data_IF_546574277564
#
_entry.id   IF_546574277564
#
_cell.length_a   1.000
_cell.length_b   1.000
_cell.length_c   1.000
_cell.angle_alpha   90.00
_cell.angle_beta   90.00
_cell.angle_gamma   90.00
#
_symmetry.space_group_name_H-M   'P 1'
#
loop_
_entity.id
_entity.type
_entity.pdbx_description
1 polymer ?
#
# COMPACT_ATOMS: atom_id res chain seq x y z
N UNK A 1 -25.63 -1.92 3.63
CA UNK A 1 -24.74 -3.61 3.68
C UNK A 1 -24.40 -3.57 5.02
N UNK A 2 -24.24 -4.60 5.70
CA UNK A 2 -23.90 -5.13 7.04
C UNK A 2 -22.25 -4.98 7.20
N UNK A 3 -21.65 -4.08 7.88
CA UNK A 3 -20.16 -3.91 8.04
C UNK A 3 -20.36 -4.86 8.88
N UNK A 4 -19.43 -5.88 9.14
CA UNK A 4 -19.04 -7.10 10.09
C UNK A 4 -18.24 -5.85 11.34
N UNK A 5 -18.10 -6.70 12.10
CA UNK A 5 -17.48 -5.92 13.30
C UNK A 5 -15.75 -6.15 12.91
N UNK A 6 -14.45 -6.04 13.95
CA UNK A 6 -13.34 -5.90 13.78
C UNK A 6 -12.95 -7.06 13.02
N UNK A 7 -12.06 -6.91 12.10
CA UNK A 7 -11.58 -8.54 11.60
C UNK A 7 -9.89 -8.30 11.50
N UNK A 8 -9.79 -9.57 11.48
CA UNK A 8 -7.85 -9.84 11.32
C UNK A 8 -7.14 -8.91 10.61
N UNK A 9 -6.76 -8.43 10.22
CA UNK A 9 -5.27 -7.50 9.37
C UNK A 9 -4.32 -7.99 9.40
N UNK A 10 -3.53 -8.62 7.86
CA UNK A 10 -2.16 -9.43 8.46
C UNK A 10 -1.15 -8.38 7.49
N UNK A 11 -0.11 -7.66 8.23
CA UNK A 11 1.03 -6.96 7.63
C UNK A 11 1.95 -6.96 6.16
N UNK A 12 1.35 -8.31 6.03
CA UNK A 12 2.09 -8.51 4.80
C UNK A 12 1.20 -8.91 3.16
N UNK A 13 0.25 -7.71 3.92
CA UNK A 13 -0.83 -7.25 2.45
C UNK A 13 -0.24 -6.38 1.80
N UNK A 14 0.41 -5.85 2.51
CA UNK A 14 1.06 -4.40 1.86
C UNK A 14 2.21 -4.47 0.72
N UNK A 15 2.85 -6.01 0.91
CA UNK A 15 3.68 -6.12 -0.42
C UNK A 15 2.87 -6.07 -1.29
N UNK A 16 1.55 -6.74 -1.62
CA UNK A 16 1.01 -6.70 -2.93
C UNK A 16 0.91 -5.00 -3.59
N UNK A 17 0.87 -3.90 -2.63
CA UNK A 17 0.86 -2.91 -3.26
C UNK A 17 2.00 -2.75 -3.86
N UNK A 18 3.21 -2.58 -2.68
CA UNK A 18 4.69 -2.96 -2.84
C UNK A 18 5.40 -3.19 -4.32
N UNK A 19 4.86 -4.26 -4.53
CA UNK A 19 5.47 -4.98 -5.63
C UNK A 19 4.05 -4.47 -6.73
N UNK A 20 3.59 -4.01 -6.66
CA UNK A 20 2.80 -3.87 -8.04
C UNK A 20 1.63 -4.56 -8.52
N UNK A 21 1.12 -5.18 -7.33
CA UNK A 21 0.20 -6.91 -7.90
C UNK A 21 -1.33 -5.76 -8.04
N UNK A 22 -1.57 -5.21 -6.96
CA UNK A 22 -2.64 -4.68 -6.56
C UNK A 22 -1.96 -3.01 -6.59
N UNK A 23 -2.58 -1.95 -7.75
CA UNK A 23 -2.52 -0.86 -7.58
C UNK A 23 -3.64 -0.42 -6.03
N UNK A 24 -3.24 0.93 -5.40
CA UNK A 24 -3.85 1.30 -4.25
C UNK A 24 -5.48 1.28 -4.13
N UNK A 25 -6.29 1.63 -5.70
CA UNK A 25 -7.68 1.75 -5.56
C UNK A 25 -8.18 0.10 -5.78
N UNK A 26 -7.77 -0.63 -5.75
CA UNK A 26 -7.60 -2.08 -6.70
C UNK A 26 -7.58 -2.74 -5.24
N UNK A 27 -6.68 -2.35 -3.98
CA UNK A 27 -6.16 -2.95 -2.94
C UNK A 27 -7.30 -2.19 -1.86
N UNK A 28 -7.88 -1.20 -1.88
CA UNK A 28 -8.96 -0.19 -0.57
C UNK A 28 -10.00 -1.18 -1.43
N UNK A 29 -10.34 -1.40 -2.38
CA UNK A 29 -12.02 -2.05 -2.44
C UNK A 29 -11.81 -3.36 -2.60
N UNK A 30 -10.59 -4.19 -2.64
CA UNK A 30 -10.60 -5.64 -1.75
C UNK A 30 -10.40 -5.65 -0.26
N UNK A 31 -9.87 -4.67 0.21
CA UNK A 31 -10.21 -4.60 1.77
C UNK A 31 -11.44 -4.07 2.10
N UNK A 32 -12.59 -3.41 1.07
CA UNK A 32 -14.35 -3.16 1.31
C UNK A 32 -14.62 -4.44 1.12
N UNK A 33 -14.16 -5.47 0.35
CA UNK A 33 -14.69 -6.18 0.03
C UNK A 33 -14.86 -7.38 1.62
N UNK A 34 -13.68 -7.62 1.87
CA UNK A 34 -13.22 -8.62 2.79
C UNK A 34 -13.81 -7.50 4.30
N UNK A 35 -14.64 -6.92 4.34
CA UNK A 35 -15.19 -6.06 5.35
C UNK A 35 -16.84 -6.48 5.45
N UNK A 36 -17.30 -7.41 4.36
CA UNK A 36 -18.26 -7.45 3.56
C UNK A 36 -18.83 -8.93 3.55
N UNK A 37 -17.83 -9.50 4.08
CA UNK A 37 -17.80 -11.07 3.93
C UNK A 37 -19.01 -11.49 5.04
N UNK A 38 -19.29 -13.11 4.30
CA UNK A 38 -20.18 -13.89 5.47
C UNK A 38 -18.68 -14.26 6.38
N UNK A 39 -18.75 -14.21 7.35
CA UNK A 39 -17.76 -14.86 8.74
C UNK A 39 -18.27 -15.98 9.49
N UNK A 40 -19.67 -16.70 9.18
CA UNK A 40 -20.79 -17.68 9.74
C UNK A 40 -19.86 -18.69 9.03
N UNK A 41 -19.48 -19.76 9.85
CA UNK A 41 -18.98 -20.80 9.33
C UNK A 41 -19.71 -22.02 9.10
N UNK A 42 -20.89 -21.74 9.15
CA UNK A 42 -22.08 -22.48 9.05
C UNK A 42 -23.00 -22.11 7.81
N UNK A 43 -22.72 -21.21 7.75
CA UNK A 43 -23.67 -20.89 6.34
C UNK A 43 -22.80 -21.58 5.10
N UNK A 44 -23.74 -21.79 4.25
CA UNK A 44 -23.06 -22.33 2.82
C UNK A 44 -22.19 -21.05 2.06
N UNK A 45 -22.81 -19.68 2.10
CA UNK A 45 -22.25 -18.54 2.13
C UNK A 45 -21.14 -18.06 2.60
N UNK A 46 -20.26 -19.01 3.55
CA UNK A 46 -19.21 -18.91 4.16
C UNK A 46 -18.03 -17.80 3.11
N UNK A 47 -17.72 -16.87 3.32
CA UNK A 47 -16.53 -15.96 2.71
C UNK A 47 -16.66 -15.56 1.24
N UNK A 48 -18.44 -15.57 1.28
CA UNK A 48 -18.68 -14.83 -0.19
C UNK A 48 -19.51 -13.20 0.67
N UNK A 49 -19.61 -12.72 -0.55
CA UNK A 49 -20.18 -11.03 -0.39
C UNK A 49 -20.90 -11.00 -1.95
N UNK A 50 -22.18 -10.06 -1.44
CA UNK A 50 -22.49 -9.18 -2.59
C UNK A 50 -21.69 -8.38 -2.88
N UNK A 51 -21.67 -7.68 -4.39
CA UNK A 51 -21.76 -6.71 -5.28
C UNK A 51 -22.34 -5.71 -5.95
N UNK A 52 -22.57 -4.60 -5.33
CA UNK A 52 -23.34 -3.40 -6.21
C UNK A 52 -22.30 -2.32 -6.35
N UNK A 53 -22.61 -2.21 -7.62
CA UNK A 53 -21.20 -1.33 -7.96
C UNK A 53 -21.98 0.54 -7.60
N UNK A 54 -23.28 0.45 -7.65
CA UNK A 54 -24.00 1.90 -7.76
C UNK A 54 -23.40 2.03 -5.94
N UNK A 55 -23.65 1.29 -5.10
CA UNK A 55 -23.67 1.50 -3.67
C UNK A 55 -22.34 1.13 -3.39
N UNK A 56 -21.26 0.55 -3.57
CA UNK A 56 -20.26 0.99 -3.98
C UNK A 56 -19.37 1.90 -4.26
N UNK A 57 -19.57 3.03 -5.19
CA UNK A 57 -19.66 3.83 -5.82
C UNK A 57 -19.65 5.10 -4.48
N UNK A 58 -20.82 5.14 -4.28
CA UNK A 58 -21.50 6.00 -3.53
C UNK A 58 -20.59 5.86 -2.01
N UNK A 59 -19.59 4.99 -1.98
CA UNK A 59 -19.11 5.01 -0.57
C UNK A 59 -17.30 5.51 -0.84
N UNK A 60 -17.14 5.10 -2.40
CA UNK A 60 -15.64 5.46 -2.34
C UNK A 60 -15.43 6.85 -3.47
N UNK A 61 -17.14 7.68 -3.35
CA UNK A 61 -17.67 8.72 -4.20
C UNK A 61 -16.85 8.91 -5.64
N UNK A 62 -17.06 7.89 -6.54
CA UNK A 62 -16.54 7.47 -8.08
C UNK A 62 -18.08 7.00 -8.27
N UNK A 63 -17.50 6.95 -9.95
CA UNK A 63 -18.89 6.54 -10.58
C UNK A 63 -18.59 5.08 -11.05
N UNK A 64 -19.97 4.52 -11.11
CA UNK A 64 -20.33 3.05 -10.64
C UNK A 64 -19.08 2.39 -11.98
N UNK A 65 -18.83 3.27 -13.21
CA UNK A 65 -18.01 2.35 -14.42
C UNK A 65 -16.45 1.90 -13.75
N UNK A 66 -16.21 2.97 -12.81
CA UNK A 66 -15.29 3.07 -12.11
C UNK A 66 -14.81 1.90 -11.05
N UNK A 67 -15.95 1.69 -10.30
CA UNK A 67 -16.05 0.64 -9.49
C UNK A 67 -15.84 -0.80 -10.45
N UNK A 68 -16.56 -0.68 -10.88
CA UNK A 68 -16.81 -2.24 -12.20
C UNK A 68 -15.21 -2.64 -12.51
N UNK A 69 -14.53 -1.38 -13.07
CA UNK A 69 -13.19 -1.66 -13.81
C UNK A 69 -12.00 -2.22 -12.65
N UNK A 70 -12.06 -1.69 -11.14
CA UNK A 70 -11.53 -2.48 -10.21
C UNK A 70 -11.87 -3.56 -9.66
N UNK A 71 -13.30 -3.97 -9.58
CA UNK A 71 -13.67 -5.38 -9.69
C UNK A 71 -13.33 -5.97 -10.65
N UNK A 72 -13.19 -6.37 -11.61
CA UNK A 72 -13.26 -6.61 -12.86
C UNK A 72 -11.71 -7.17 -12.49
N UNK A 73 -10.53 -6.20 -12.91
CA UNK A 73 -9.62 -6.01 -12.34
C UNK A 73 -9.12 -7.17 -11.23
N UNK A 74 -9.87 -6.74 -10.33
CA UNK A 74 -9.51 -8.45 -8.96
C UNK A 74 -10.47 -9.50 -9.53
N UNK A 75 -11.08 -9.65 -9.64
CA UNK A 75 -11.74 -10.66 -11.17
C UNK A 75 -10.67 -11.62 -11.66
N UNK A 76 -9.94 -10.63 -12.89
CA UNK A 76 -8.96 -11.01 -13.73
C UNK A 76 -7.84 -11.38 -12.74
N UNK A 77 -7.27 -10.99 -11.95
CA UNK A 77 -6.36 -11.16 -10.77
C UNK A 77 -6.64 -12.31 -10.01
N UNK A 78 -8.09 -13.10 -10.12
CA UNK A 78 -7.99 -13.89 -9.41
C UNK A 78 -8.30 -13.74 -7.35
N UNK A 79 -8.22 -12.22 -7.54
CA UNK A 79 -8.27 -12.01 -6.01
C UNK A 79 -9.88 -12.38 -5.37
N UNK A 80 -11.01 -12.40 -6.15
CA UNK A 80 -12.46 -12.71 -6.07
C UNK A 80 -12.68 -13.57 -7.19
N UNK A 81 -13.46 -14.97 -6.66
CA UNK A 81 -14.44 -15.35 -7.85
C UNK A 81 -15.83 -15.15 -8.06
N UNK A 82 -16.66 -14.91 -8.65
CA UNK A 82 -18.19 -15.45 -9.03
C UNK A 82 -18.72 -16.40 -8.58
N UNK A 83 -19.36 -16.56 -7.78
CA UNK A 83 -19.99 -17.85 -7.00
C UNK A 83 -21.44 -17.85 -7.58
N UNK A 84 -22.08 -16.75 -7.62
CA UNK A 84 -23.12 -16.84 -7.91
C UNK A 84 -23.25 -15.22 -8.87
N UNK A 85 -23.87 -15.50 -9.98
CA UNK A 85 -23.78 -14.23 -10.90
C UNK A 85 -25.33 -13.78 -11.18
N UNK A 86 -26.48 -14.66 -10.43
CA UNK A 86 -27.80 -13.74 -10.27
C UNK A 86 -27.77 -12.88 -9.77
N UNK A 87 -27.39 -13.30 -8.10
CA UNK A 87 -27.22 -12.64 -7.47
C UNK A 87 -26.28 -11.54 -7.17
N UNK A 88 -25.19 -11.51 -8.18
CA UNK A 88 -24.38 -10.66 -7.76
C UNK A 88 -23.21 -11.12 -6.30
N UNK A 89 -22.95 -12.41 -6.56
CA UNK A 89 -22.35 -13.10 -4.89
C UNK A 89 -20.86 -13.50 -5.49
N UNK A 90 -19.98 -13.59 -4.93
CA UNK A 90 -18.39 -13.17 -4.88
C UNK A 90 -17.81 -14.03 -3.73
N UNK A 91 -16.77 -14.57 -4.06
CA UNK A 91 -16.27 -15.29 -2.57
C UNK A 91 -14.38 -15.18 -3.07
N UNK A 92 -14.24 -14.95 -1.74
CA UNK A 92 -12.70 -14.49 -1.24
C UNK A 92 -12.04 -16.02 -0.82
N UNK A 93 -11.04 -16.20 -1.29
CA UNK A 93 -9.92 -17.23 -0.82
C UNK A 93 -9.42 -17.16 0.71
N UNK A 94 -9.40 -18.28 1.56
CA UNK A 94 -9.05 -18.27 2.53
C UNK A 94 -9.58 -17.18 3.24
N UNK A 95 -11.30 -17.58 3.48
CA UNK A 95 -12.16 -16.20 4.95
C UNK A 95 -11.51 -16.74 5.91
N UNK A 96 -11.66 -17.77 6.60
CA UNK A 96 -10.80 -18.04 8.15
C UNK A 96 -9.41 -17.48 8.02
N UNK A 97 -8.52 -16.49 7.23
CA UNK A 97 -7.86 -15.54 7.36
C UNK A 97 -8.19 -14.46 8.15
N UNK A 98 -8.88 -14.39 7.93
CA UNK A 98 -9.50 -12.66 7.74
C UNK A 98 -10.56 -12.51 9.63
N UNK A 99 -11.38 -14.00 9.91
CA UNK A 99 -12.03 -13.81 11.42
C UNK A 99 -11.45 -14.06 12.09
N UNK A 100 -11.68 -13.45 13.37
CA UNK A 100 -11.19 -13.95 14.58
C UNK A 100 -11.66 -14.95 15.81
N UNK A 101 -12.87 -15.08 15.47
CA UNK A 101 -14.14 -16.09 15.95
C UNK A 101 -14.57 -17.06 14.85
N UNK A 102 -15.65 -17.98 15.79
CA UNK A 102 -16.05 -18.70 14.81
C UNK A 102 -15.35 -20.11 13.78
N UNK A 103 -14.12 -20.64 14.54
CA UNK A 103 -13.24 -21.32 13.44
C UNK A 103 -12.49 -20.99 12.57
N UNK A 104 -12.37 -19.45 12.89
CA UNK A 104 -11.36 -18.75 11.65
C UNK A 104 -9.67 -18.64 12.51
N UNK A 105 -8.95 -18.33 11.55
CA UNK A 105 -7.06 -19.17 11.93
C UNK A 105 -6.68 -17.78 12.04
N UNK A 106 -6.80 -16.68 11.93
CA UNK A 106 -5.96 -15.60 11.50
C UNK A 106 -4.48 -15.67 12.45
N UNK A 107 -4.26 -16.21 13.95
CA UNK A 107 -3.23 -16.35 14.46
C UNK A 107 -2.38 -16.96 13.75
N UNK A 108 -2.70 -18.26 12.76
CA UNK A 108 -1.93 -18.75 12.16
C UNK A 108 -1.61 -18.75 11.04
N UNK A 109 -2.12 -18.13 10.32
CA UNK A 109 -2.01 -17.65 9.46
C UNK A 109 -1.02 -15.96 9.36
N UNK A 110 -0.68 -15.47 9.92
CA UNK A 110 0.02 -14.28 11.02
C UNK A 110 1.16 -14.95 11.08
N UNK A 111 1.56 -16.08 11.83
CA UNK A 111 2.60 -16.65 12.23
C UNK A 111 3.14 -17.43 10.73
N UNK A 112 2.28 -17.84 10.31
CA UNK A 112 3.35 -18.48 9.04
C UNK A 112 3.48 -17.89 7.81
N UNK A 113 3.06 -16.71 7.66
CA UNK A 113 3.22 -15.18 7.12
C UNK A 113 4.20 -14.54 7.38
N UNK A 114 4.69 -14.78 8.92
CA UNK A 114 6.16 -13.82 9.57
C UNK A 114 7.07 -15.44 9.29
N UNK A 115 6.78 -16.58 8.91
CA UNK A 115 8.11 -17.55 8.99
C UNK A 115 8.47 -17.58 7.62
N UNK A 116 7.24 -16.95 6.61
CA UNK A 116 7.49 -17.06 5.17
C UNK A 116 6.96 -15.99 4.53
N UNK A 117 7.70 -14.73 4.70
CA UNK A 117 7.05 -13.37 4.05
C UNK A 117 7.00 -12.69 2.72
N UNK A 118 6.95 -14.29 2.07
CA UNK A 118 7.17 -13.95 0.43
C UNK A 118 5.84 -13.82 -0.85
N UNK A 119 5.71 -13.03 -1.45
CA UNK A 119 4.59 -12.89 -2.28
C UNK A 119 3.97 -13.92 -2.69
N UNK A 120 4.57 -14.79 -2.79
CA UNK A 120 4.41 -16.21 -3.58
C UNK A 120 3.46 -16.82 -2.73
N UNK A 121 4.07 -17.10 -1.37
CA UNK A 121 3.42 -17.67 0.28
C UNK A 121 1.50 -16.62 -0.20
N UNK A 122 2.26 -15.36 0.19
CA UNK A 122 1.00 -14.86 0.39
C UNK A 122 -0.16 -15.15 -0.94
N UNK A 123 0.27 -14.66 -2.23
CA UNK A 123 -0.89 -14.63 -3.38
C UNK A 123 -1.38 -16.61 -3.29
N UNK A 124 -0.61 -17.28 -3.11
CA UNK A 124 -1.03 -18.48 -2.51
C UNK A 124 -2.51 -18.74 -1.61
N UNK A 125 -2.16 -17.98 -0.60
CA UNK A 125 -3.51 -17.90 0.67
C UNK A 125 -4.60 -17.30 0.23
N UNK A 126 -4.30 -16.30 -1.00
CA UNK A 126 -5.74 -15.21 -0.99
C UNK A 126 -5.97 -14.82 -2.35
N UNK A 127 -5.48 -15.94 -3.63
CA UNK A 127 -5.89 -15.64 -4.41
C UNK A 127 -6.06 -17.28 -5.19
N UNK A 128 -6.90 -16.96 -5.86
CA UNK A 128 -7.53 -18.29 -6.54
C UNK A 128 -6.70 -18.74 -7.57
N UNK A 129 -5.89 -17.71 -8.22
CA UNK A 129 -5.39 -17.91 -9.67
C UNK A 129 -4.16 -17.12 -9.27
N UNK A 130 -2.67 -17.71 -8.05
CA UNK A 130 -1.62 -16.81 -8.32
C UNK A 130 -0.82 -16.25 -8.93
N UNK A 131 -0.78 -17.69 -10.45
CA UNK A 131 -0.01 -17.19 -11.16
C UNK A 131 -0.49 -16.05 -12.19
N UNK A 132 -2.02 -15.42 -12.19
CA UNK A 132 -2.64 -14.69 -13.08
C UNK A 132 -2.26 -13.06 -12.12
N UNK A 133 -2.27 -12.73 -11.14
CA UNK A 133 -1.60 -12.03 -10.10
C UNK A 133 -0.21 -11.73 -10.30
N UNK A 134 1.00 -12.43 -10.85
CA UNK A 134 2.24 -12.75 -10.90
C UNK A 134 2.13 -11.56 -12.20
N UNK A 135 2.95 -10.21 -11.28
CA UNK A 135 3.77 -9.34 -12.58
C UNK A 135 4.51 -9.80 -13.26
N UNK A 136 4.89 -9.95 -14.39
CA UNK A 136 6.19 -9.81 -15.25
C UNK A 136 7.59 -9.04 -14.12
N UNK A 137 8.82 -10.29 -14.50
CA UNK A 137 9.56 -9.42 -13.48
C UNK A 137 10.16 -8.04 -14.41
N UNK A 138 10.70 -7.23 -13.73
CA UNK A 138 10.87 -6.50 -14.71
C UNK A 138 12.69 -7.15 -15.45
N UNK A 139 12.61 -6.69 -16.67
CA UNK A 139 13.83 -7.80 -17.42
C UNK A 139 15.01 -7.75 -16.72
N UNK A 140 15.23 -8.55 -16.14
CA UNK A 140 16.39 -8.66 -15.42
C UNK A 140 17.62 -8.48 -16.63
N UNK A 141 18.52 -7.68 -16.56
CA UNK A 141 19.95 -7.60 -17.13
C UNK A 141 20.79 -8.29 -16.27
N UNK A 142 21.14 -9.63 -16.30
CA UNK A 142 22.11 -10.65 -15.59
C UNK A 142 23.21 -10.00 -15.00
N UNK A 143 23.52 -10.24 -13.72
CA UNK A 143 24.50 -11.56 -13.34
C UNK A 143 24.91 -11.90 -12.13
N UNK A 144 24.59 -12.78 -11.65
CA UNK A 144 24.94 -13.82 -10.79
C UNK A 144 25.92 -12.92 -9.34
N UNK A 145 25.44 -13.71 -8.01
CA UNK A 145 25.62 -13.52 -7.39
C UNK A 145 27.07 -14.10 -6.77
N UNK A 146 27.95 -13.28 -6.24
CA UNK A 146 28.73 -13.73 -4.78
C UNK A 146 29.00 -12.97 -3.92
N UNK A 147 28.65 -13.91 -3.02
CA UNK A 147 28.29 -13.46 -1.53
C UNK A 147 29.21 -12.74 -0.79
N UNK A 148 29.20 -11.53 0.05
CA UNK A 148 29.52 -10.78 1.09
C UNK A 148 29.32 -10.45 1.43
N UNK A 149 28.72 -10.17 3.26
CA UNK A 149 28.29 -9.33 3.97
C UNK A 149 29.31 -8.26 4.50
N UNK A 150 29.07 -6.77 4.70
CA UNK A 150 29.03 -6.04 5.34
C UNK A 150 28.65 -4.48 5.20
N UNK A 151 28.40 -4.29 6.08
CA UNK A 151 28.35 -2.66 7.16
C UNK A 151 28.27 -1.27 5.86
N UNK A 152 27.37 -0.27 6.18
CA UNK A 152 27.84 1.07 5.87
C UNK A 152 28.82 1.25 5.60
N UNK A 153 29.17 1.86 4.78
CA UNK A 153 30.41 2.62 4.21
C UNK A 153 30.59 2.55 2.86
N UNK A 154 30.71 4.37 2.42
CA UNK A 154 30.86 5.24 1.11
C UNK A 154 31.41 4.31 0.31
N UNK A 155 30.46 4.97 -1.25
CA UNK A 155 30.23 4.09 -2.15
C UNK A 155 31.14 5.25 -3.14
N UNK A 156 32.03 6.19 -3.17
CA UNK A 156 32.34 6.93 -4.49
C UNK A 156 32.58 5.84 -5.57
N UNK A 157 31.56 6.33 -6.65
CA UNK A 157 31.31 5.64 -7.89
C UNK A 157 31.99 6.89 -8.90
N UNK A 158 33.22 6.48 -9.35
CA UNK A 158 33.30 7.05 -10.31
C UNK A 158 32.89 6.32 -11.48
N UNK A 159 31.99 7.10 -12.36
CA UNK A 159 30.82 6.68 -13.89
C UNK A 159 31.86 7.02 -14.76
N UNK A 160 32.46 6.45 -15.40
CA UNK A 160 33.11 6.98 -16.79
C UNK A 160 31.60 6.86 -17.77
N UNK A 161 31.62 7.74 -18.34
CA UNK A 161 30.91 8.56 -19.43
C UNK A 161 30.83 7.85 -20.68
N UNK A 162 29.66 7.78 -20.92
CA UNK A 162 29.41 7.31 -22.27
C UNK A 162 27.67 7.92 -22.40
N UNK A 163 27.39 8.69 -22.86
CA UNK A 163 26.20 9.28 -23.76
C UNK A 163 24.73 10.18 -22.98
N UNK A 164 24.61 10.58 -22.37
CA UNK A 164 24.31 12.17 -22.35
C UNK A 164 22.56 12.15 -22.87
N UNK A 165 21.45 12.10 -22.57
CA UNK A 165 20.40 12.84 -22.23
C UNK A 165 20.01 13.22 -20.96
N UNK A 166 20.43 14.52 -20.79
CA UNK A 166 20.40 15.80 -19.81
C UNK A 166 18.77 15.63 -18.97
N UNK A 167 18.78 14.95 -18.08
CA UNK A 167 16.88 15.00 -17.77
C UNK A 167 17.70 16.25 -16.03
N UNK A 168 16.91 16.68 -16.05
CA UNK A 168 17.49 17.42 -14.99
C UNK A 168 16.36 16.61 -13.96
N UNK A 169 16.83 15.76 -13.10
CA UNK A 169 15.64 15.31 -11.94
C UNK A 169 15.26 16.61 -11.00
N UNK A 170 14.62 17.14 -10.99
CA UNK A 170 13.83 17.39 -9.90
C UNK A 170 13.49 16.90 -8.73
N UNK A 171 13.29 17.51 -7.35
CA UNK A 171 13.90 16.71 -6.47
C UNK A 171 12.78 17.42 -5.11
N UNK A 172 11.89 17.81 -4.40
CA UNK A 172 11.55 18.74 -3.64
C UNK A 172 12.11 17.70 -2.11
N UNK A 173 12.27 18.67 -1.46
CA UNK A 173 12.44 18.13 0.89
C UNK A 173 11.30 18.83 1.08
N UNK A 174 10.41 17.71 1.60
CA UNK A 174 9.69 18.12 2.58
C UNK A 174 9.76 18.12 4.21
N UNK A 175 9.61 18.99 4.57
CA UNK A 175 10.22 19.25 6.41
C UNK A 175 8.71 19.06 6.35
N UNK A 176 8.72 18.10 8.19
CA UNK A 176 7.50 18.17 8.77
C UNK A 176 7.54 19.72 9.47
N UNK A 177 6.20 19.66 9.94
CA UNK A 177 5.98 21.72 10.46
C UNK A 177 6.20 20.75 12.19
N UNK A 178 7.33 21.55 13.14
CA UNK A 178 7.09 21.28 14.02
C UNK A 178 6.02 21.55 14.97
N UNK A 179 5.58 20.78 15.46
CA UNK A 179 4.51 20.92 16.51
C UNK A 179 4.62 21.76 17.99
N UNK A 180 3.75 22.48 18.69
CA UNK A 180 4.20 22.75 19.93
C UNK A 180 4.24 21.95 21.19
N UNK A 181 4.34 21.80 22.30
CA UNK A 181 5.01 21.42 23.22
C UNK A 181 3.25 20.65 23.77
N UNK A 182 2.82 21.70 23.85
CA UNK A 182 0.96 21.33 24.32
C UNK A 182 0.46 20.42 23.42
N UNK A 183 0.87 20.59 21.87
CA UNK A 183 0.16 19.39 20.99
C UNK A 183 0.98 17.82 20.95
N UNK A 184 2.09 17.84 21.17
CA UNK A 184 2.76 16.79 21.51
C UNK A 184 2.05 15.50 22.76
N UNK A 185 2.15 16.45 23.49
CA UNK A 185 1.83 15.88 25.27
C UNK A 185 0.36 15.33 24.68
N UNK A 186 -0.73 16.36 23.84
CA UNK A 186 -1.92 16.07 23.47
C UNK A 186 -1.80 14.78 22.70
N UNK A 187 -1.23 14.60 21.85
CA UNK A 187 -0.67 13.20 20.83
C UNK A 187 -0.75 11.83 21.78
N UNK A 188 0.28 12.30 22.17
CA UNK A 188 0.82 10.92 23.91
C UNK A 188 -0.50 11.04 24.68
N UNK A 189 -1.00 11.92 25.00
CA UNK A 189 -2.08 11.42 26.00
C UNK A 189 -3.54 10.68 25.27
N UNK A 190 -3.91 11.51 23.96
CA UNK A 190 -4.87 10.84 23.56
C UNK A 190 -4.77 9.79 22.52
N UNK A 191 -3.60 9.02 22.53
CA UNK A 191 -2.81 8.26 22.03
C UNK A 191 -2.34 6.89 22.68
N UNK A 192 -2.69 5.52 22.23
CA UNK A 192 -1.65 4.42 22.82
C UNK A 192 -0.77 4.12 22.21
N UNK A 193 0.28 5.29 22.49
CA UNK A 193 1.84 5.61 22.02
C UNK A 193 2.58 4.94 22.93
N UNK A 194 2.91 3.65 23.49
CA UNK A 194 3.69 2.85 24.24
C UNK A 194 5.08 3.25 24.16
N UNK A 195 5.37 2.95 22.82
CA UNK A 195 6.71 3.28 22.55
C UNK A 195 7.13 5.03 21.88
N UNK A 196 6.75 5.75 21.68
CA UNK A 196 7.34 6.87 21.13
C UNK A 196 6.33 8.01 22.73
N UNK A 197 7.39 8.80 22.60
CA UNK A 197 7.38 9.80 23.82
C UNK A 197 7.46 11.27 22.86
N UNK A 198 6.95 12.26 23.90
CA UNK A 198 6.74 13.91 23.16
C UNK A 198 7.80 14.34 22.84
N UNK A 199 9.21 13.54 23.25
CA UNK A 199 10.56 14.08 22.99
C UNK A 199 10.85 13.66 21.64
N UNK A 200 10.28 12.34 21.49
CA UNK A 200 10.90 10.97 20.53
C UNK A 200 10.17 11.76 19.22
N UNK A 201 8.85 12.25 19.38
CA UNK A 201 7.65 13.17 18.67
C UNK A 201 8.71 14.33 17.99
N UNK A 202 9.24 14.95 19.23
CA UNK A 202 9.78 16.53 18.50
C UNK A 202 10.53 16.04 17.55
N UNK A 203 11.87 15.16 17.56
CA UNK A 203 12.95 14.67 17.65
C UNK A 203 12.52 14.35 15.92
N UNK A 204 11.90 13.56 15.47
CA UNK A 204 11.59 13.10 14.17
C UNK A 204 10.82 14.33 13.65
N UNK A 205 10.07 14.95 14.06
CA UNK A 205 9.69 16.18 13.19
C UNK A 205 10.91 17.39 13.00
N UNK A 206 11.49 17.56 14.11
CA UNK A 206 12.80 18.53 13.70
C UNK A 206 13.58 17.50 12.50
N UNK A 207 14.18 16.32 12.84
CA UNK A 207 15.34 15.82 12.08
C UNK A 207 14.86 15.04 10.37
N UNK A 208 13.57 14.88 10.42
CA UNK A 208 13.00 13.60 9.17
C UNK A 208 12.86 14.48 8.00
N UNK A 209 13.30 14.47 7.17
CA UNK A 209 13.25 15.09 6.21
C UNK A 209 13.00 14.10 4.93
N UNK A 210 11.13 14.23 4.24
CA UNK A 210 11.17 13.73 3.29
C UNK A 210 11.48 14.20 2.07
N UNK A 211 11.90 13.45 0.74
CA UNK A 211 12.11 13.29 -0.53
C UNK A 211 11.73 13.17 -1.60
N UNK A 212 10.82 13.77 -2.08
CA UNK A 212 10.18 13.13 -3.40
C UNK A 212 10.75 13.79 -4.80
N UNK A 213 10.82 12.71 -5.39
CA UNK A 213 11.31 12.96 -6.95
C UNK A 213 10.34 13.19 -7.80
N UNK A 214 10.12 14.27 -8.48
CA UNK A 214 8.95 14.48 -9.54
C UNK A 214 9.01 13.83 -10.95
N UNK A 215 8.42 13.17 -11.09
CA UNK A 215 8.33 12.31 -12.41
C UNK A 215 7.58 13.12 -13.35
N UNK A 216 6.36 13.89 -13.17
CA UNK A 216 5.64 14.59 -14.22
C UNK A 216 4.83 15.91 -13.35
N UNK A 217 4.13 16.44 -14.41
CA UNK A 217 3.48 17.86 -13.74
C UNK A 217 2.67 17.78 -13.01
N UNK A 218 1.86 16.70 -12.92
CA UNK A 218 0.85 16.50 -12.48
C UNK A 218 0.87 16.30 -10.55
N UNK A 219 1.55 15.56 -10.54
CA UNK A 219 2.51 15.13 -8.85
C UNK A 219 2.96 16.34 -8.39
N UNK A 220 3.86 16.93 -9.46
CA UNK A 220 4.19 18.36 -8.69
C UNK A 220 3.11 19.08 -8.44
N UNK A 221 2.27 19.49 -9.05
CA UNK A 221 0.75 20.30 -8.60
C UNK A 221 0.34 19.69 -7.22
N UNK A 222 0.40 18.41 -7.20
CA UNK A 222 -0.56 17.14 -6.06
C UNK A 222 0.56 17.79 -4.72
N UNK A 223 1.21 17.85 -5.09
CA UNK A 223 2.73 18.31 -4.02
C UNK A 223 2.49 19.73 -3.35
N UNK A 224 2.81 20.65 -4.21
CA UNK A 224 2.29 21.78 -3.91
C UNK A 224 0.87 21.71 -3.06
N UNK A 225 0.13 21.21 -3.92
CA UNK A 225 -1.56 21.62 -3.02
C UNK A 225 -1.49 20.78 -1.74
N UNK A 226 -0.48 19.28 -1.74
CA UNK A 226 -0.85 18.61 -0.02
C UNK A 226 0.38 19.46 0.67
N UNK A 227 1.82 19.66 0.61
CA UNK A 227 2.41 19.82 1.19
C UNK A 227 3.00 21.29 1.61
N UNK A 228 2.81 22.06 0.43
CA UNK A 228 2.81 23.76 0.96
C UNK A 228 1.61 24.33 0.90
N UNK A 229 0.54 23.74 0.56
CA UNK A 229 -0.48 24.75 0.80
C UNK A 229 -1.16 25.41 -0.62
N UNK A 230 -0.92 25.03 -1.86
CA UNK A 230 -0.58 25.63 -2.94
C UNK A 230 0.19 26.72 -3.29
N UNK A 231 1.01 27.25 -2.04
CA UNK A 231 2.21 27.99 -2.39
C UNK A 231 3.30 27.62 -3.17
N UNK A 232 3.16 28.60 -4.63
CA UNK A 232 4.45 28.08 -5.01
C UNK A 232 5.68 28.51 -4.56
N UNK A 233 5.68 29.52 -4.03
CA UNK A 233 6.80 30.31 -3.35
C UNK A 233 7.41 29.50 -2.64
N UNK A 234 6.62 29.13 -1.62
CA UNK A 234 7.56 27.93 -0.88
C UNK A 234 8.21 26.76 -1.29
N UNK A 235 7.16 25.95 -2.19
CA UNK A 235 7.68 25.09 -2.65
C UNK A 235 8.97 24.79 -3.63
N UNK A 236 9.00 26.03 -4.77
CA UNK A 236 10.51 26.48 -5.00
C UNK A 236 11.52 26.67 -4.29
N UNK A 237 11.68 27.30 -2.91
CA UNK A 237 12.58 27.28 -1.93
C UNK A 237 13.32 25.76 -1.64
N UNK A 238 12.05 25.05 -1.60
CA UNK A 238 12.36 23.99 -0.68
C UNK A 238 12.85 22.54 -1.93
N UNK A 239 12.76 23.22 -3.67
CA UNK A 239 13.06 22.52 -5.06
C UNK A 239 14.58 22.47 -5.59
N UNK A 240 15.09 21.09 -5.17
CA UNK A 240 16.63 20.67 -5.70
C UNK A 240 16.94 20.23 -6.98
N UNK A 241 17.06 21.60 -8.04
CA UNK A 241 17.12 20.52 -8.95
C UNK A 241 18.84 20.21 -9.55
N UNK A 242 18.44 18.66 -9.37
CA UNK A 242 20.41 17.95 -9.78
C UNK A 242 20.54 18.48 -11.13
N UNK A 243 21.15 19.51 -11.25
CA UNK A 243 21.74 19.44 -12.59
C UNK A 243 23.12 18.38 -12.38
N UNK A 244 22.73 17.62 -13.32
CA UNK A 244 24.06 16.60 -13.91
C UNK A 244 25.10 17.63 -13.95
N UNK A 245 26.29 17.88 -13.09
CA UNK A 245 27.71 18.18 -13.17
C UNK A 245 28.28 16.73 -13.07
N UNK A 246 29.27 16.58 -14.31
CA UNK A 246 29.38 15.76 -15.09
C UNK A 246 29.93 14.25 -13.72
#
# INVERSE_FOLDING_TARGET
MKLNGFRASHRNRWLLVKKGVLNIREFLLFEYYLDSIDFDTRHDNFGSFEAYHDDTATIFSKEPDTIEDWHNSLLKKGFIKVFDEKRKLFKIKSPKRYGTMFGCTATQFARDEKNTPTLGFILHDICFFPEKAEINPPKDTNSASTDTSKALGSFKVNLGLSNVVNVSQKVVIIKQEVRSDEEYQKIYADGNFEGLNPDDMRWIDETVVGKIVIENDEQEKEIVRIYFNGDWDEYQKNLVQKTGDF
#
